data_IF_650704584725
#
_entry.id   IF_650704584725
#
_cell.length_a   1.000
_cell.length_b   1.000
_cell.length_c   1.000
_cell.angle_alpha   90.00
_cell.angle_beta   90.00
_cell.angle_gamma   90.00
#
_symmetry.space_group_name_H-M   'P 1'
#
loop_
_entity.id
_entity.type
_entity.pdbx_description
1 polymer ?
#
# COMPACT_ATOMS: atom_id res chain seq x y z
N UNK A 1 0.68 9.04 44.89
CA UNK A 1 -0.36 9.78 45.57
C UNK A 1 0.09 11.32 46.21
N UNK A 2 -0.78 12.15 46.03
CA UNK A 2 -0.34 13.68 46.36
C UNK A 2 1.02 14.11 47.05
N UNK A 3 0.76 15.27 46.02
CA UNK A 3 2.18 16.49 46.87
C UNK A 3 3.75 16.73 46.53
N UNK A 4 3.77 17.70 45.33
CA UNK A 4 5.07 18.48 44.97
C UNK A 4 4.45 19.66 44.42
N UNK A 5 3.24 20.24 44.67
CA UNK A 5 2.57 21.65 44.10
C UNK A 5 2.75 22.24 45.13
N UNK A 6 3.56 22.46 45.38
CA UNK A 6 3.79 24.69 45.59
C UNK A 6 5.14 24.48 46.19
N UNK A 7 5.94 25.70 46.31
CA UNK A 7 6.91 26.81 46.08
C UNK A 7 7.29 26.58 44.81
N UNK A 8 7.15 27.46 43.94
CA UNK A 8 7.91 28.90 43.63
C UNK A 8 7.19 29.85 43.75
N UNK A 9 5.90 30.28 43.38
CA UNK A 9 5.04 31.28 43.47
C UNK A 9 5.35 31.92 45.01
N UNK A 10 6.09 32.40 45.02
CA UNK A 10 5.74 34.07 45.81
C UNK A 10 7.00 34.70 46.72
N UNK A 11 7.28 35.82 45.65
CA UNK A 11 7.91 37.15 46.18
C UNK A 11 8.31 37.91 45.28
N UNK A 12 7.33 38.90 44.80
CA UNK A 12 7.32 40.48 45.12
C UNK A 12 7.86 40.91 44.04
N UNK A 13 7.41 41.89 43.28
CA UNK A 13 7.04 43.47 43.58
C UNK A 13 8.36 44.27 43.66
N UNK A 14 9.28 45.17 42.63
CA UNK A 14 8.43 46.23 42.52
C UNK A 14 9.09 46.95 41.60
N UNK A 15 8.24 47.97 41.44
CA UNK A 15 8.16 48.77 40.23
C UNK A 15 9.06 49.75 39.53
N UNK A 16 9.95 50.01 38.78
CA UNK A 16 10.24 50.97 37.93
C UNK A 16 9.85 51.04 36.35
N UNK A 17 9.30 52.14 36.25
CA UNK A 17 9.70 53.46 35.24
C UNK A 17 9.41 53.01 33.36
N UNK A 18 8.89 52.80 32.92
CA UNK A 18 8.40 53.85 31.77
C UNK A 18 9.80 54.11 31.42
N UNK A 19 9.93 53.34 29.92
CA UNK A 19 10.30 54.19 28.59
C UNK A 19 10.18 53.36 27.47
N UNK A 20 9.91 53.12 26.23
CA UNK A 20 9.78 52.30 25.37
C UNK A 20 7.99 52.29 25.37
N UNK A 21 7.51 53.20 25.25
CA UNK A 21 5.79 53.18 24.21
C UNK A 21 5.92 53.57 22.20
N UNK A 22 7.32 53.50 22.26
CA UNK A 22 7.30 53.86 20.66
C UNK A 22 8.33 52.98 19.88
N UNK A 23 7.87 51.88 19.17
CA UNK A 23 8.91 50.98 18.43
C UNK A 23 8.48 49.02 18.01
N UNK A 24 7.14 49.26 18.39
CA UNK A 24 6.55 47.72 18.23
C UNK A 24 5.13 47.72 17.50
N UNK A 25 4.79 48.64 16.09
CA UNK A 25 3.82 48.72 15.31
C UNK A 25 4.64 49.23 14.25
N UNK A 26 5.11 48.47 13.55
CA UNK A 26 4.92 47.90 12.11
C UNK A 26 5.92 46.83 12.02
N UNK A 27 5.16 45.73 12.80
CA UNK A 27 6.25 44.12 11.61
C UNK A 27 5.18 43.03 11.58
N UNK A 28 3.59 43.65 11.84
CA UNK A 28 2.14 42.72 11.98
C UNK A 28 1.80 42.82 10.14
N UNK A 29 2.12 43.79 9.24
CA UNK A 29 1.37 43.48 7.89
C UNK A 29 2.45 43.43 6.86
N UNK A 30 3.57 43.07 6.82
CA UNK A 30 4.38 42.10 5.93
C UNK A 30 4.28 40.82 5.79
N UNK A 31 3.50 39.98 6.75
CA UNK A 31 3.64 38.76 6.61
C UNK A 31 2.36 37.96 5.99
N UNK A 32 1.72 38.95 5.80
CA UNK A 32 0.00 38.51 4.24
C UNK A 32 -0.11 39.01 3.12
N UNK A 33 0.95 39.58 2.53
CA UNK A 33 1.26 39.56 0.77
C UNK A 33 2.84 39.90 0.51
N UNK A 34 3.61 38.32 0.72
CA UNK A 34 4.18 37.61 -0.25
C UNK A 34 2.64 37.04 -0.98
N UNK A 35 2.55 36.96 -2.36
CA UNK A 35 2.58 36.17 -2.92
C UNK A 35 3.49 34.63 -2.59
N UNK A 36 2.62 33.61 -2.54
CA UNK A 36 3.19 32.42 -2.46
C UNK A 36 3.34 32.02 -3.72
N UNK A 37 5.03 32.88 -4.17
CA UNK A 37 5.82 32.50 -5.89
C UNK A 37 5.83 31.04 -5.65
N UNK A 38 4.87 30.37 -6.03
CA UNK A 38 4.94 29.18 -7.19
C UNK A 38 6.25 29.34 -7.94
N UNK A 39 7.70 29.07 -7.16
CA UNK A 39 8.23 29.02 -8.33
C UNK A 39 8.54 27.73 -8.90
N UNK A 40 7.84 27.19 -9.92
CA UNK A 40 7.23 26.64 -10.61
C UNK A 40 9.18 26.20 -11.61
N UNK A 41 9.73 25.73 -10.52
CA UNK A 41 10.89 25.12 -11.60
C UNK A 41 11.03 24.91 -13.13
N UNK A 42 11.05 25.43 -13.77
CA UNK A 42 10.42 25.40 -15.32
C UNK A 42 11.12 24.23 -15.57
N UNK A 43 10.19 23.19 -15.57
CA UNK A 43 10.54 21.75 -16.04
C UNK A 43 11.45 21.95 -17.70
N UNK A 44 11.93 22.90 -18.53
CA UNK A 44 12.58 22.77 -19.37
C UNK A 44 14.54 23.20 -18.88
N UNK A 45 14.23 23.94 -17.66
CA UNK A 45 15.77 23.86 -16.77
C UNK A 45 16.66 22.39 -16.83
N UNK A 46 16.05 21.88 -16.51
CA UNK A 46 16.73 20.58 -16.25
C UNK A 46 17.03 19.18 -17.63
N UNK A 47 16.59 19.98 -18.61
CA UNK A 47 17.04 18.32 -19.31
C UNK A 47 18.25 18.74 -20.43
N UNK A 48 19.06 19.44 -20.17
CA UNK A 48 19.55 19.62 -21.45
C UNK A 48 21.39 19.67 -21.20
N UNK A 49 21.37 20.21 -19.79
CA UNK A 49 22.61 20.38 -19.05
C UNK A 49 23.16 20.17 -17.57
N UNK A 50 22.78 18.74 -17.35
CA UNK A 50 23.02 18.02 -16.09
C UNK A 50 24.27 17.53 -15.70
N UNK A 51 25.41 18.29 -15.35
CA UNK A 51 26.63 17.20 -14.95
C UNK A 51 26.01 15.96 -14.21
N UNK A 52 26.75 15.04 -14.03
CA UNK A 52 26.44 13.71 -13.10
C UNK A 52 25.76 14.17 -11.62
N UNK A 53 27.08 14.92 -10.81
CA UNK A 53 26.43 15.35 -9.89
C UNK A 53 25.00 16.21 -9.71
N UNK A 54 24.73 16.98 -10.64
CA UNK A 54 23.45 17.44 -10.32
C UNK A 54 22.21 16.84 -10.86
N UNK A 55 22.16 15.80 -11.54
CA UNK A 55 21.34 14.03 -11.65
C UNK A 55 21.47 13.59 -10.21
N UNK A 56 22.50 12.69 -9.37
CA UNK A 56 22.35 12.32 -7.98
C UNK A 56 21.87 13.53 -7.24
N UNK A 57 21.84 14.99 -7.05
CA UNK A 57 21.52 16.05 -6.05
C UNK A 57 19.72 15.85 -6.55
N UNK A 58 19.53 15.67 -7.73
CA UNK A 58 18.15 15.66 -7.90
C UNK A 58 17.26 14.54 -8.03
N UNK A 59 17.91 13.54 -8.09
CA UNK A 59 17.60 12.08 -7.89
C UNK A 59 17.35 11.87 -6.21
N UNK A 60 17.99 12.01 -5.11
CA UNK A 60 17.91 12.86 -3.99
C UNK A 60 16.97 13.56 -3.28
N UNK A 61 16.49 14.91 -4.12
CA UNK A 61 15.67 15.22 -3.79
C UNK A 61 14.18 14.90 -4.28
N UNK A 62 14.37 14.08 -4.69
CA UNK A 62 12.86 13.41 -5.42
C UNK A 62 12.46 12.10 -4.59
N UNK A 63 13.37 11.31 -3.91
CA UNK A 63 13.63 10.35 -3.47
C UNK A 63 12.84 10.72 -1.61
N UNK A 64 13.44 12.06 -1.28
CA UNK A 64 13.34 12.50 -0.29
C UNK A 64 11.50 12.83 -0.38
N UNK A 65 11.00 13.47 -1.65
CA UNK A 65 9.78 14.28 -1.46
C UNK A 65 9.09 13.32 -1.85
N UNK A 66 9.32 11.89 -1.96
CA UNK A 66 8.68 10.93 -2.30
C UNK A 66 8.11 10.95 -4.01
N UNK A 67 8.72 11.48 -4.88
CA UNK A 67 8.51 12.05 -6.23
C UNK A 67 9.31 10.75 -7.19
N UNK A 68 8.66 9.36 -7.32
CA UNK A 68 9.32 8.27 -7.32
C UNK A 68 10.07 8.15 -8.64
N UNK A 69 8.57 8.98 -9.49
CA UNK A 69 8.45 8.81 -10.86
C UNK A 69 9.77 9.84 -11.39
N UNK A 70 9.95 11.32 -10.74
CA UNK A 70 11.41 12.08 -11.15
C UNK A 70 12.44 11.21 -10.53
N UNK A 71 12.53 10.90 -9.61
CA UNK A 71 13.82 9.85 -8.53
C UNK A 71 14.39 9.00 -9.30
N UNK A 72 13.44 7.52 -10.53
CA UNK A 72 13.13 6.92 -11.42
C UNK A 72 14.38 7.50 -12.39
N UNK A 73 13.71 8.72 -13.17
CA UNK A 73 14.14 9.51 -13.95
C UNK A 73 15.92 10.09 -13.95
N UNK A 74 15.73 10.56 -13.17
CA UNK A 74 16.95 10.60 -12.46
C UNK A 74 17.90 9.72 -12.41
N UNK A 75 17.75 8.55 -11.60
CA UNK A 75 18.16 7.59 -11.75
C UNK A 75 19.52 6.55 -13.07
N UNK A 76 17.91 6.70 -13.55
CA UNK A 76 18.34 6.57 -15.18
C UNK A 76 19.55 7.11 -15.95
N UNK A 77 19.12 8.39 -15.84
CA UNK A 77 20.34 9.73 -16.03
C UNK A 77 21.82 9.03 -15.25
N UNK A 78 21.53 9.13 -13.76
CA UNK A 78 22.83 8.56 -13.65
C UNK A 78 24.02 7.65 -13.69
N UNK A 79 22.74 6.57 -14.18
CA UNK A 79 23.01 4.96 -14.59
C UNK A 79 24.12 5.12 -16.53
N UNK A 80 23.28 5.95 -17.18
CA UNK A 80 23.35 6.32 -18.49
C UNK A 80 24.91 6.96 -18.54
N UNK A 81 25.05 7.66 -17.69
CA UNK A 81 26.91 8.55 -17.38
C UNK A 81 27.46 7.56 -16.33
N UNK A 82 27.90 6.54 -15.89
CA UNK A 82 28.04 5.91 -14.92
C UNK A 82 28.88 4.83 -16.20
N UNK A 83 30.20 4.87 -15.53
CA UNK A 83 31.56 4.05 -16.51
C UNK A 83 31.17 2.47 -16.00
N UNK A 84 30.71 2.22 -15.15
CA UNK A 84 30.29 0.71 -14.34
C UNK A 84 28.88 1.00 -13.74
N UNK A 85 27.87 0.16 -13.84
CA UNK A 85 26.69 0.02 -13.10
C UNK A 85 26.72 -1.18 -12.17
N UNK A 86 26.38 -0.49 -11.11
CA UNK A 86 26.87 -1.11 -9.56
C UNK A 86 25.65 -2.11 -9.01
N UNK A 87 25.50 -3.30 -8.49
CA UNK A 87 24.27 -3.99 -8.17
C UNK A 87 23.54 -3.18 -7.50
N UNK A 88 23.98 -2.19 -6.82
CA UNK A 88 22.93 -1.11 -5.77
C UNK A 88 22.18 0.02 -6.54
N UNK A 89 22.68 0.32 -7.13
CA UNK A 89 22.14 0.91 -8.15
C UNK A 89 21.02 0.84 -9.13
N UNK A 90 21.24 -0.77 -9.43
CA UNK A 90 20.21 -1.57 -10.04
C UNK A 90 18.97 -2.01 -9.24
N UNK A 91 19.57 -2.16 -7.89
CA UNK A 91 18.26 -1.96 -6.55
C UNK A 91 18.05 -0.90 -6.43
N UNK A 92 18.44 -0.17 -6.56
CA UNK A 92 17.71 1.22 -5.72
C UNK A 92 16.73 1.42 -7.11
N UNK A 93 17.34 2.07 -8.64
CA UNK A 93 16.14 2.63 -9.45
C UNK A 93 14.89 0.96 -9.37
N UNK A 94 15.58 -0.08 -9.85
CA UNK A 94 14.13 -1.13 -9.39
C UNK A 94 12.95 -0.87 -8.43
N UNK A 95 13.35 -0.37 -7.17
CA UNK A 95 12.47 0.29 -5.99
C UNK A 95 12.12 1.42 -6.63
N UNK A 96 12.60 2.30 -7.54
CA UNK A 96 11.91 3.37 -7.41
C UNK A 96 10.80 3.24 -8.33
N UNK A 97 10.74 2.11 -9.89
CA UNK A 97 9.91 1.75 -10.68
C UNK A 97 8.84 1.11 -10.12
N UNK A 98 9.17 0.45 -8.89
CA UNK A 98 7.80 -0.28 -8.32
C UNK A 98 7.03 0.57 -7.58
N UNK A 99 7.44 1.53 -6.83
CA UNK A 99 6.95 2.44 -5.57
C UNK A 99 6.96 3.56 -6.54
N UNK A 100 7.11 4.13 -8.29
CA UNK A 100 6.53 4.75 -9.06
C UNK A 100 5.04 4.47 -9.72
N UNK A 101 4.64 2.78 -9.50
CA UNK A 101 3.75 2.25 -10.16
C UNK A 101 4.12 1.89 -11.44
N UNK A 102 5.07 2.46 -12.09
CA UNK A 102 5.38 1.90 -13.65
C UNK A 102 5.85 0.81 -14.18
N UNK A 103 4.69 -0.27 -14.28
CA UNK A 103 5.15 -1.47 -14.30
C UNK A 103 5.40 -2.14 -15.42
N UNK A 104 5.50 -1.28 -16.71
CA UNK A 104 5.70 -1.62 -17.77
C UNK A 104 7.42 -0.99 -17.72
N UNK A 105 8.13 -0.23 -17.55
CA UNK A 105 9.30 -0.45 -17.01
C UNK A 105 10.00 -1.25 -16.22
N UNK A 106 9.33 -1.29 -15.20
CA UNK A 106 9.94 -2.66 -14.47
C UNK A 106 9.78 -3.67 -14.55
N UNK A 107 8.77 -4.36 -15.44
CA UNK A 107 9.10 -5.64 -16.23
C UNK A 107 10.21 -6.05 -17.18
N UNK A 108 10.12 -4.66 -18.30
CA UNK A 108 11.34 -4.28 -18.80
C UNK A 108 13.01 -4.82 -18.18
N UNK A 109 12.80 -4.02 -16.67
CA UNK A 109 13.87 -3.96 -16.39
C UNK A 109 14.57 -5.70 -15.50
N UNK A 110 13.51 -6.00 -15.53
CA UNK A 110 13.10 -7.29 -15.11
C UNK A 110 13.88 -8.44 -15.89
N UNK A 111 13.31 -7.94 -17.64
CA UNK A 111 13.60 -9.34 -18.78
C UNK A 111 15.20 -8.89 -18.49
N UNK A 112 15.61 -7.73 -18.68
CA UNK A 112 17.17 -7.23 -19.18
C UNK A 112 18.23 -7.86 -17.54
N UNK A 113 17.60 -7.85 -16.88
CA UNK A 113 18.55 -8.11 -15.25
C UNK A 113 18.14 -9.22 -14.60
N UNK A 114 17.92 -10.34 -15.19
CA UNK A 114 17.48 -11.65 -14.42
C UNK A 114 18.10 -11.94 -13.22
N UNK A 115 19.25 -11.97 -13.24
CA UNK A 115 20.78 -12.63 -12.62
C UNK A 115 20.60 -11.53 -10.99
N UNK A 116 20.14 -10.46 -10.95
CA UNK A 116 20.23 -9.57 -9.78
C UNK A 116 18.74 -9.64 -8.81
N UNK A 117 17.70 -10.28 -9.71
CA UNK A 117 16.27 -10.41 -9.18
C UNK A 117 16.00 -11.68 -8.58
N UNK A 118 16.86 -12.65 -9.25
CA UNK A 118 16.43 -13.86 -8.39
C UNK A 118 17.21 -13.65 -6.99
N UNK A 119 18.21 -12.66 -6.50
CA UNK A 119 18.57 -12.75 -5.51
C UNK A 119 18.09 -11.54 -4.97
N UNK A 120 16.94 -10.51 -5.18
CA UNK A 120 16.00 -9.76 -4.79
C UNK A 120 14.73 -10.31 -4.61
N UNK A 121 14.40 -10.23 -2.94
CA UNK A 121 12.99 -10.24 -2.77
C UNK A 121 11.73 -9.51 -3.26
N UNK A 122 11.94 -8.77 -3.44
CA UNK A 122 10.66 -7.68 -4.32
C UNK A 122 10.81 -7.94 -5.50
N UNK A 123 12.02 -8.51 -6.07
CA UNK A 123 12.08 -8.80 -7.72
C UNK A 123 11.61 -10.25 -7.47
N UNK A 124 11.84 -11.35 -6.54
CA UNK A 124 11.19 -12.41 -6.56
C UNK A 124 9.65 -12.41 -6.41
N UNK A 125 9.17 -11.03 -5.81
CA UNK A 125 8.03 -10.86 -5.70
C UNK A 125 6.98 -10.78 -7.03
N UNK A 126 7.09 -9.74 -7.50
CA UNK A 126 7.06 -9.19 -8.87
C UNK A 126 7.08 -10.19 -9.82
N UNK A 127 7.99 -10.71 -9.77
CA UNK A 127 8.14 -12.16 -10.92
C UNK A 127 7.18 -13.14 -10.43
N UNK A 128 6.81 -13.60 -9.08
CA UNK A 128 5.80 -14.30 -8.72
C UNK A 128 4.75 -13.82 -8.83
N UNK A 129 3.65 -12.70 -9.11
CA UNK A 129 2.79 -12.01 -9.39
C UNK A 129 2.58 -11.76 -10.79
N UNK A 130 3.54 -11.93 -11.73
CA UNK A 130 3.43 -11.81 -12.77
C UNK A 130 3.41 -13.09 -13.93
N UNK A 131 4.01 -14.65 -12.65
CA UNK A 131 3.87 -15.71 -13.36
C UNK A 131 2.33 -15.85 -12.89
N UNK A 132 1.85 -15.77 -11.85
CA UNK A 132 0.29 -16.09 -11.03
C UNK A 132 -0.56 -15.32 -12.08
N UNK A 133 -0.51 -14.42 -12.61
CA UNK A 133 -1.40 -13.89 -13.63
C UNK A 133 -1.16 -13.99 -15.12
N UNK A 134 -0.21 -14.89 -15.26
CA UNK A 134 -0.05 -15.57 -16.52
C UNK A 134 -0.22 -16.95 -16.73
N UNK A 135 -0.86 -17.25 -15.68
CA UNK A 135 -1.14 -18.67 -15.09
C UNK A 135 0.21 -19.75 -15.09
N UNK A 136 1.35 -19.07 -15.08
CA UNK A 136 2.85 -19.90 -15.64
C UNK A 136 2.76 -20.28 -13.58
N UNK A 137 2.32 -21.08 -13.29
CA UNK A 137 2.51 -22.14 -11.74
C UNK A 137 3.55 -22.33 -11.58
N UNK A 138 4.09 -23.29 -12.52
CA UNK A 138 5.26 -23.86 -12.55
C UNK A 138 6.50 -23.13 -12.11
N UNK A 139 7.09 -21.95 -12.68
CA UNK A 139 7.51 -20.65 -12.12
C UNK A 139 6.95 -20.28 -10.92
N UNK A 140 6.28 -19.79 -10.98
CA UNK A 140 5.33 -19.32 -9.73
C UNK A 140 5.86 -20.24 -8.32
N UNK A 141 5.67 -21.62 -8.65
CA UNK A 141 6.26 -22.59 -7.32
C UNK A 141 7.52 -22.80 -7.22
N UNK A 142 8.92 -22.30 -8.22
CA UNK A 142 9.89 -22.68 -8.30
C UNK A 142 10.22 -21.11 -7.29
N UNK A 143 10.17 -20.20 -7.39
CA UNK A 143 10.16 -18.79 -6.45
C UNK A 143 9.62 -18.97 -5.15
N UNK A 144 8.43 -19.60 -5.26
CA UNK A 144 8.15 -20.20 -3.46
C UNK A 144 8.85 -20.48 -2.86
N UNK A 145 9.72 -21.53 -3.26
CA UNK A 145 10.70 -22.59 -2.69
C UNK A 145 12.06 -21.74 -2.44
N UNK A 146 12.26 -20.75 -3.40
CA UNK A 146 13.63 -20.49 -3.21
C UNK A 146 13.42 -18.77 -1.96
N UNK A 147 12.18 -18.36 -2.05
CA UNK A 147 12.16 -17.32 -1.05
C UNK A 147 12.65 -17.73 0.54
N UNK A 148 13.97 -17.32 1.02
CA UNK A 148 14.31 -17.79 2.40
C UNK A 148 13.37 -18.05 2.99
N UNK A 149 13.26 -18.62 4.21
CA UNK A 149 12.32 -18.81 5.18
C UNK A 149 12.77 -17.98 6.48
N UNK A 150 12.69 -16.86 6.07
CA UNK A 150 12.28 -16.01 7.53
C UNK A 150 11.60 -15.72 8.27
N UNK A 151 11.39 -15.30 9.52
CA UNK A 151 10.51 -15.14 10.57
C UNK A 151 9.22 -14.38 10.01
N UNK A 152 9.15 -13.37 9.29
CA UNK A 152 8.46 -12.50 8.58
C UNK A 152 7.00 -13.49 7.65
N UNK A 153 7.85 -14.57 7.20
CA UNK A 153 7.08 -15.23 6.11
C UNK A 153 6.16 -16.84 6.40
N UNK A 154 6.11 -16.53 7.99
CA UNK A 154 5.00 -17.40 8.76
C UNK A 154 3.75 -16.57 8.29
N UNK A 155 3.43 -15.81 7.91
CA UNK A 155 2.24 -14.82 7.24
C UNK A 155 1.76 -15.57 5.81
N UNK A 156 2.69 -14.54 5.42
CA UNK A 156 2.99 -14.16 3.84
C UNK A 156 3.22 -15.73 2.74
N UNK A 157 4.11 -16.21 3.14
CA UNK A 157 4.12 -17.82 2.15
C UNK A 157 3.06 -18.70 2.52
N UNK A 158 2.24 -18.95 3.39
CA UNK A 158 1.32 -19.54 3.75
C UNK A 158 -0.08 -19.71 2.80
N UNK A 159 0.06 -17.83 2.41
CA UNK A 159 -1.02 -17.15 2.06
C UNK A 159 -0.44 -17.04 0.05
N UNK A 160 0.45 -16.80 0.22
CA UNK A 160 0.99 -17.03 -1.55
C UNK A 160 0.38 -18.48 -1.85
N UNK A 161 1.27 -19.31 -1.24
CA UNK A 161 1.31 -20.54 -1.44
C UNK A 161 -0.06 -21.21 -1.67
N UNK A 162 -1.81 -20.51 -0.88
CA UNK A 162 -3.45 -20.68 -0.70
C UNK A 162 -3.39 -20.40 -2.31
N UNK A 163 -2.75 -19.59 -3.08
CA UNK A 163 -3.31 -18.64 -3.89
C UNK A 163 -2.75 -19.52 -4.85
N UNK A 164 -1.21 -20.18 -5.25
CA UNK A 164 -0.85 -20.50 -6.07
C UNK A 164 -1.63 -21.56 -6.44
N UNK A 165 -2.08 -22.64 -4.74
CA UNK A 165 -2.59 -23.56 -5.04
C UNK A 165 -4.30 -23.71 -5.57
N UNK A 166 -4.31 -22.38 -5.52
CA UNK A 166 -5.87 -21.91 -5.72
C UNK A 166 -6.01 -21.99 -7.20
N UNK A 167 -4.92 -21.07 -7.81
CA UNK A 167 -5.02 -21.02 -9.49
C UNK A 167 -4.69 -22.18 -10.27
N UNK A 168 -4.03 -23.23 -9.49
CA UNK A 168 -3.78 -24.87 -9.99
C UNK A 168 -4.94 -25.64 -9.42
N UNK A 169 -6.08 -25.22 -9.27
CA UNK A 169 -7.14 -26.12 -8.80
C UNK A 169 -6.88 -26.69 -8.04
N UNK A 170 -6.13 -26.70 -7.13
CA UNK A 170 -5.72 -27.93 -5.97
C UNK A 170 -6.81 -27.07 -4.31
N UNK A 171 -8.10 -27.25 -4.83
CA UNK A 171 -8.59 -26.72 -3.38
C UNK A 171 -8.37 -27.12 -2.15
N UNK A 172 -9.00 -27.84 -1.93
CA UNK A 172 -7.94 -28.80 -0.18
C UNK A 172 -6.89 -28.50 -0.24
N UNK A 173 -5.84 -28.34 -0.89
CA UNK A 173 -4.67 -27.98 -0.35
C UNK A 173 -4.54 -26.94 -0.37
N UNK A 174 -4.97 -25.69 -1.14
CA UNK A 174 -5.38 -24.53 -0.74
C UNK A 174 -5.54 -24.06 0.39
N UNK A 175 -6.70 -24.98 0.95
CA UNK A 175 -7.47 -24.72 2.11
C UNK A 175 -6.65 -25.02 3.70
N UNK A 176 -5.83 -26.12 3.19
CA UNK A 176 -4.97 -27.05 4.57
C UNK A 176 -3.88 -25.66 4.50
N UNK A 177 -2.72 -25.11 3.07
CA UNK A 177 -2.35 -24.20 3.39
C UNK A 177 -2.49 -22.46 4.11
N UNK A 178 -3.94 -22.47 3.90
CA UNK A 178 -4.69 -21.20 4.17
C UNK A 178 -4.54 -21.33 5.45
N UNK A 179 -5.10 -22.68 6.39
CA UNK A 179 -5.23 -22.68 7.90
C UNK A 179 -3.61 -22.43 8.93
N UNK A 180 -2.60 -22.58 8.01
CA UNK A 180 -1.41 -22.05 8.97
C UNK A 180 -1.38 -21.03 9.44
N UNK A 181 -2.83 -19.97 8.88
CA UNK A 181 -2.24 -18.41 9.05
C UNK A 181 -3.29 -18.65 10.12
N UNK A 182 -4.25 -19.59 10.87
CA UNK A 182 -5.36 -19.83 11.49
C UNK A 182 -4.62 -19.58 12.85
N UNK A 183 -4.65 -18.18 13.61
CA UNK A 183 -4.13 -18.19 15.09
C UNK A 183 -5.17 -16.75 15.64
N UNK A 184 -4.38 -16.53 16.79
CA UNK A 184 -5.53 -16.06 17.36
C UNK A 184 -5.33 -14.49 16.62
N UNK A 185 -3.81 -14.02 16.62
CA UNK A 185 -3.78 -12.59 16.03
C UNK A 185 -4.11 -12.55 14.28
N UNK A 186 -3.87 -13.44 13.85
CA UNK A 186 -4.42 -13.23 12.31
C UNK A 186 -5.57 -13.97 11.50
N UNK A 187 -6.89 -14.01 13.10
CA UNK A 187 -8.07 -14.41 12.70
C UNK A 187 -8.55 -13.91 11.96
N UNK A 188 -8.46 -12.35 11.61
CA UNK A 188 -9.77 -11.78 10.62
C UNK A 188 -9.10 -11.82 9.55
N UNK A 189 -7.71 -11.92 9.28
CA UNK A 189 -6.96 -12.36 8.14
C UNK A 189 -7.03 -13.78 7.28
N UNK A 190 -7.45 -14.70 8.28
CA UNK A 190 -7.63 -16.09 8.13
C UNK A 190 -9.35 -16.01 7.20
N UNK A 191 -9.75 -15.38 8.24
CA UNK A 191 -11.35 -14.90 7.48
C UNK A 191 -11.81 -14.42 6.45
N UNK A 192 -11.20 -13.20 6.28
CA UNK A 192 -11.17 -12.78 4.55
C UNK A 192 -10.50 -13.47 3.78
N UNK A 193 -9.54 -14.31 3.83
CA UNK A 193 -8.59 -15.00 2.67
C UNK A 193 -9.83 -16.69 2.51
N UNK A 194 -10.55 -16.85 3.83
CA UNK A 194 -11.32 -18.08 4.06
C UNK A 194 -12.38 -17.25 2.92
N UNK A 195 -13.19 -16.39 3.18
CA UNK A 195 -14.24 -16.00 2.45
C UNK A 195 -13.79 -16.04 0.96
N UNK A 196 -12.78 -15.30 0.63
CA UNK A 196 -12.26 -15.11 -0.94
C UNK A 196 -12.24 -16.75 -1.46
N UNK A 197 -11.26 -17.28 -0.79
CA UNK A 197 -11.13 -19.11 -1.80
C UNK A 197 -12.65 -19.37 -1.93
N UNK A 198 -13.46 -19.68 -0.68
CA UNK A 198 -14.49 -20.36 -1.08
C UNK A 198 -15.45 -19.65 -1.99
N UNK A 199 -15.61 -18.15 -2.65
CA UNK A 199 -15.95 -17.59 -3.09
C UNK A 199 -15.45 -18.46 -4.72
N UNK A 200 -14.55 -17.85 -4.50
CA UNK A 200 -13.61 -18.00 -5.74
C UNK A 200 -13.42 -19.99 -6.09
N UNK A 201 -13.70 -20.67 -5.65
CA UNK A 201 -14.27 -22.29 -5.51
C UNK A 201 -15.67 -22.30 -5.80
N UNK A 202 -16.77 -21.53 -6.22
CA UNK A 202 -18.06 -21.40 -6.31
C UNK A 202 -18.36 -22.46 -4.94
N UNK A 203 -17.92 -22.23 -3.20
CA UNK A 203 -18.89 -22.51 -2.03
C UNK A 203 -19.43 -21.49 -1.00
N UNK A 204 -20.16 -20.47 -2.67
CA UNK A 204 -21.17 -19.44 -1.87
C UNK A 204 -21.64 -19.71 -1.13
N UNK A 205 -22.12 -21.02 -0.35
CA UNK A 205 -22.87 -21.23 1.25
C UNK A 205 -21.87 -21.06 2.01
N UNK A 206 -20.93 -21.62 1.94
CA UNK A 206 -19.87 -21.40 2.88
C UNK A 206 -18.68 -20.10 2.95
N UNK A 207 -19.08 -19.07 1.69
CA UNK A 207 -18.58 -17.94 1.70
C UNK A 207 -19.45 -17.34 2.84
N UNK A 208 -20.67 -17.14 2.31
CA UNK A 208 -21.85 -17.00 3.32
C UNK A 208 -21.87 -17.00 4.72
N UNK A 209 -21.64 -18.51 5.08
CA UNK A 209 -21.32 -18.84 6.68
C UNK A 209 -19.89 -18.81 7.38
N UNK A 210 -19.02 -17.41 6.49
CA UNK A 210 -17.87 -16.95 6.58
C UNK A 210 -18.25 -15.22 7.04
N UNK A 211 -18.74 -15.02 6.23
CA UNK A 211 -19.40 -13.76 6.63
C UNK A 211 -20.12 -13.21 8.00
N UNK A 212 -20.79 -14.04 8.31
CA UNK A 212 -21.65 -14.47 9.54
C UNK A 212 -20.70 -14.41 11.01
N UNK A 213 -19.59 -14.93 10.93
CA UNK A 213 -18.36 -14.59 11.61
C UNK A 213 -17.95 -13.09 11.87
N UNK A 214 -17.46 -12.81 10.96
CA UNK A 214 -17.22 -11.31 11.36
C UNK A 214 -18.22 -10.37 12.24
N UNK A 215 -18.21 -9.78 13.49
CA UNK A 215 -18.35 -8.85 14.19
C UNK A 215 -18.56 -8.04 13.99
N UNK A 216 -19.54 -6.55 13.99
CA UNK A 216 -19.78 -5.50 13.82
C UNK A 216 -18.73 -4.41 14.02
N UNK A 217 -18.11 -4.97 15.02
CA UNK A 217 -16.90 -3.88 15.73
C UNK A 217 -15.48 -4.16 14.95
N UNK A 218 -15.36 -5.09 14.37
CA UNK A 218 -14.37 -5.86 13.69
C UNK A 218 -13.88 -4.66 12.55
N UNK A 219 -12.66 -3.94 12.49
CA UNK A 219 -11.91 -2.84 11.70
C UNK A 219 -12.13 -4.10 10.43
N UNK A 220 -12.38 -3.91 9.32
CA UNK A 220 -12.57 -4.78 7.65
C UNK A 220 -11.66 -3.80 6.72
N UNK A 221 -10.76 -3.94 5.82
CA UNK A 221 -10.40 -3.50 4.98
C UNK A 221 -11.47 -2.76 3.93
N UNK A 222 -11.08 -1.63 3.11
CA UNK A 222 -12.45 -1.24 2.38
C UNK A 222 -12.40 -2.41 0.84
N UNK A 223 -11.36 -2.76 0.75
CA UNK A 223 -11.44 -4.08 -0.54
C UNK A 223 -12.26 -5.19 -0.19
N UNK A 224 -12.33 -5.85 1.07
CA UNK A 224 -12.91 -6.58 1.58
C UNK A 224 -14.62 -6.39 1.51
N UNK A 225 -14.81 -5.36 2.52
CA UNK A 225 -15.93 -4.67 1.89
C UNK A 225 -16.62 -4.59 0.87
N UNK A 226 -15.85 -3.88 0.15
CA UNK A 226 -16.46 -4.30 -1.90
C UNK A 226 -16.73 -5.49 -1.94
N UNK A 227 -15.77 -6.55 -1.61
CA UNK A 227 -15.70 -8.05 -2.70
C UNK A 227 -17.19 -8.78 -1.83
N UNK A 228 -16.97 -8.75 -0.45
CA UNK A 228 -18.64 -8.97 0.36
C UNK A 228 -19.51 -8.43 0.13
N UNK A 229 -19.75 -7.02 -0.04
CA UNK A 229 -20.79 -6.35 -1.18
C UNK A 229 -21.37 -7.19 -2.02
N UNK A 230 -20.20 -6.88 -3.20
CA UNK A 230 -20.80 -7.37 -4.16
C UNK A 230 -21.39 -9.11 -4.40
N UNK A 231 -20.54 -9.62 -3.40
CA UNK A 231 -21.08 -11.17 -3.25
C UNK A 231 -22.24 -11.13 -2.76
N UNK A 232 -22.94 -10.30 -1.65
CA UNK A 232 -23.79 -10.63 -1.10
C UNK A 232 -25.01 -10.06 -1.78
N UNK A 233 -24.81 -9.05 -2.84
CA UNK A 233 -25.63 -8.14 -4.06
C UNK A 233 -25.81 -9.43 -5.22
N UNK A 234 -25.21 -10.39 -5.28
CA UNK A 234 -25.44 -11.79 -6.23
C UNK A 234 -26.18 -12.68 -5.92
N UNK A 235 -25.71 -12.98 -4.32
CA UNK A 235 -26.15 -14.24 -3.86
C UNK A 235 -27.23 -14.01 -2.37
N UNK A 236 -27.96 -12.99 -2.56
CA UNK A 236 -28.45 -12.77 -1.71
C UNK A 236 -29.94 -11.45 -2.06
N UNK A 237 -29.53 -10.34 -1.74
CA UNK A 237 -30.28 -8.77 -2.61
C UNK A 237 -29.31 -7.67 -2.31
N UNK A 238 -29.51 -6.67 -2.92
CA UNK A 238 -29.19 -5.51 -2.71
C UNK A 238 -28.91 -4.75 -1.61
N UNK A 239 -30.50 -5.03 -0.76
CA UNK A 239 -30.30 -4.15 0.24
C UNK A 239 -29.61 -4.91 1.92
N UNK A 240 -29.15 -6.05 1.31
CA UNK A 240 -28.48 -6.66 2.24
C UNK A 240 -26.74 -6.17 2.27
N UNK A 241 -27.02 -6.43 1.09
CA UNK A 241 -25.61 -5.89 0.62
C UNK A 241 -25.05 -3.93 1.15
N UNK A 242 -26.06 -3.49 1.19
CA UNK A 242 -26.65 -2.02 1.06
C UNK A 242 -26.05 -2.05 2.90
N UNK A 243 -27.16 -2.88 3.37
CA UNK A 243 -26.80 -2.89 5.29
C UNK A 243 -25.17 -3.49 5.64
N UNK A 244 -24.65 -4.12 4.99
CA UNK A 244 -23.76 -4.74 5.13
C UNK A 244 -22.70 -3.45 5.10
N UNK A 245 -22.19 -2.78 3.64
CA UNK A 245 -21.83 -1.71 3.41
C UNK A 245 -22.20 -0.24 5.04
N UNK A 246 -22.92 -0.33 5.09
CA UNK A 246 -23.47 0.83 6.19
C UNK A 246 -23.21 0.68 7.33
N UNK A 247 -23.50 -0.97 7.97
CA UNK A 247 -22.69 -1.08 9.14
C UNK A 247 -21.28 -1.09 9.43
N UNK A 248 -20.51 -0.97 8.35
CA UNK A 248 -18.82 -1.19 8.27
C UNK A 248 -18.51 0.00 7.81
N UNK A 249 -18.85 1.24 7.41
CA UNK A 249 -18.11 2.35 6.76
C UNK A 249 -19.05 3.35 7.24
N UNK A 250 -20.41 3.40 7.83
CA UNK A 250 -20.48 4.48 8.96
C UNK A 250 -19.95 4.66 10.28
N UNK A 251 -19.89 3.95 10.82
CA UNK A 251 -18.42 3.56 11.99
C UNK A 251 -17.78 4.30 12.24
N UNK A 252 -16.80 4.52 11.04
CA UNK A 252 -15.86 5.62 10.51
C UNK A 252 -16.26 6.46 10.07
N UNK A 253 -16.54 7.98 10.45
CA UNK A 253 -16.88 9.19 9.73
C UNK A 253 -16.04 9.45 8.85
N UNK A 254 -15.87 8.57 7.27
CA UNK A 254 -14.70 9.36 6.54
C UNK A 254 -15.52 9.79 5.49
N UNK A 255 -15.02 10.73 4.97
CA UNK A 255 -15.66 11.30 3.83
C UNK A 255 -15.38 10.38 2.39
N UNK A 256 -14.49 9.76 2.08
CA UNK A 256 -14.03 8.43 1.40
C UNK A 256 -15.14 7.44 1.37
N UNK A 257 -15.28 7.20 2.46
CA UNK A 257 -16.80 5.81 3.03
C UNK A 257 -18.06 6.96 2.57
N UNK A 258 -18.49 7.80 2.82
CA UNK A 258 -19.69 8.35 1.67
C UNK A 258 -19.96 8.13 0.42
N UNK A 259 -18.94 8.91 0.24
CA UNK A 259 -18.63 8.66 -1.51
C UNK A 259 -18.66 7.18 -2.21
N UNK A 260 -18.05 6.03 -1.50
CA UNK A 260 -18.15 4.91 -1.71
C UNK A 260 -19.49 4.35 -1.99
N UNK A 261 -20.32 4.83 -0.65
CA UNK A 261 -20.92 4.23 -0.20
C UNK A 261 -22.32 4.72 -1.48
N UNK A 262 -22.11 6.24 -1.46
CA UNK A 262 -23.27 6.95 -2.59
C UNK A 262 -22.70 6.25 -4.10
N UNK A 263 -21.47 5.74 -4.28
CA UNK A 263 -21.30 5.22 -5.99
C UNK A 263 -22.00 3.74 -5.50
N UNK A 264 -21.60 3.01 -4.38
CA UNK A 264 -22.18 1.67 -4.87
C UNK A 264 -23.38 1.85 -4.84
N UNK A 265 -24.38 2.64 -4.43
CA UNK A 265 -26.00 2.51 -4.75
C UNK A 265 -27.06 3.01 -6.09
N UNK A 266 -25.80 3.67 -6.37
CA UNK A 266 -25.93 4.91 -7.67
C UNK A 266 -25.75 4.04 -8.88
N UNK A 267 -24.35 3.12 -8.62
CA UNK A 267 -24.01 2.28 -9.93
C UNK A 267 -24.15 1.44 -10.15
N UNK A 268 -24.27 0.75 -11.59
CA UNK A 268 -24.64 -0.97 -11.68
C UNK A 268 -23.44 -1.68 -11.59
N UNK A 269 -23.94 -2.37 -10.60
CA UNK A 269 -22.61 -3.38 -10.11
C UNK A 269 -22.24 -4.36 -10.86
N UNK A 270 -20.95 -4.66 -11.32
CA UNK A 270 -20.05 -5.02 -12.50
C UNK A 270 -19.33 -5.90 -11.68
N UNK A 271 -19.71 -7.33 -10.97
CA UNK A 271 -19.56 -8.25 -10.73
C UNK A 271 -18.12 -8.97 -11.48
N UNK A 272 -16.79 -8.68 -11.44
CA UNK A 272 -16.22 -9.58 -11.57
C UNK A 272 -15.16 -10.33 -10.95
N UNK A 273 -15.53 -11.48 -11.68
CA UNK A 273 -15.40 -12.79 -11.16
C UNK A 273 -13.56 -12.72 -10.15
N UNK A 274 -13.70 -12.55 -8.64
CA UNK A 274 -12.76 -12.98 -8.03
C UNK A 274 -11.52 -13.71 -8.65
N UNK A 275 -10.27 -13.94 -8.62
CA UNK A 275 -9.56 -15.04 -9.35
C UNK A 275 -8.26 -15.17 -8.09
N UNK A 276 -7.38 -16.08 -8.99
CA UNK A 276 -6.30 -16.15 -7.81
C UNK A 276 -5.19 -15.09 -7.73
N UNK A 277 -5.26 -14.62 -9.06
CA UNK A 277 -3.99 -13.09 -8.91
C UNK A 277 -4.88 -12.14 -8.30
N UNK A 278 -6.08 -12.07 -8.27
CA UNK A 278 -6.56 -11.05 -7.33
C UNK A 278 -6.83 -11.55 -5.86
N UNK A 279 -6.62 -12.69 -5.43
CA UNK A 279 -6.74 -13.32 -4.17
C UNK A 279 -5.16 -13.29 -3.78
N UNK A 280 -3.91 -13.74 -4.30
CA UNK A 280 -2.50 -13.14 -4.25
C UNK A 280 -2.03 -11.45 -4.31
N UNK A 281 -2.74 -10.53 -4.88
CA UNK A 281 -3.01 -9.35 -4.66
C UNK A 281 -3.31 -9.13 -3.14
N UNK A 282 -4.71 -9.27 -2.82
CA UNK A 282 -4.55 -9.09 -1.51
C UNK A 282 -3.86 -9.88 -0.41
N UNK A 283 -3.10 -10.64 -0.65
CA UNK A 283 -2.37 -11.48 0.01
C UNK A 283 -0.81 -10.29 0.31
N UNK A 284 -0.72 -9.69 -0.50
CA UNK A 284 0.74 -8.70 -0.28
C UNK A 284 -0.05 -7.59 0.28
N UNK A 285 -0.96 -6.99 0.07
CA UNK A 285 -1.84 -5.47 0.93
C UNK A 285 -2.07 -5.83 2.28
N UNK A 286 -2.55 -7.09 2.56
CA UNK A 286 -3.00 -7.55 4.10
C UNK A 286 -1.68 -8.00 5.08
#
# INVERSE_FOLDING_TARGET
MKKLYNLFFKRARKKTKVWYVFLVLPVLIAVFFFPQAEKSFSKKALVDGGNFTGYVIAERHAQFSQDYKTASFYAEKIMQNSKKTDEKSLKKLFSYFILSGDFDKTRLFLSENPAEFKKNRLGQFLILTDAVKKNDYKTANKIVKNIEKGNSDKLALPLIKTWILAGQNKKEEAKKSLKFIDTADTRILYLMHSFYLNNYFGEDKKALKILEKFDEAQKLNVRFIDYASLFLEKNKDKKTAINFIKKRLETEKSYANKLYLKRFISEKSNHKKFNSHDGLTEAFID
#
